data_IF_504686113664
#
_entry.id   IF_504686113664
#
_cell.length_a   1.000
_cell.length_b   1.000
_cell.length_c   1.000
_cell.angle_alpha   90.00
_cell.angle_beta   90.00
_cell.angle_gamma   90.00
#
_symmetry.space_group_name_H-M   'P 1'
#
loop_
_entity.id
_entity.type
_entity.pdbx_description
1 polymer ?
#
# COMPACT_ATOMS: atom_id res chain seq x y z
N UNK A 1 -12.52 -0.91 20.35
CA UNK A 1 -11.95 -0.17 20.71
C UNK A 1 -11.17 0.47 19.38
N UNK A 2 -11.26 1.84 19.28
CA UNK A 2 -10.58 2.31 17.77
C UNK A 2 -8.60 2.24 18.13
N UNK A 3 -8.15 2.50 16.78
CA UNK A 3 -6.94 2.46 17.46
C UNK A 3 -6.56 4.05 16.99
N UNK A 4 -5.30 4.06 18.11
CA UNK A 4 -4.94 5.27 18.09
C UNK A 4 -4.17 5.57 17.12
N UNK A 5 -4.55 6.58 15.76
CA UNK A 5 -3.97 7.05 14.28
C UNK A 5 -3.14 7.93 14.73
N UNK A 6 -2.20 7.62 13.80
CA UNK A 6 -1.15 9.00 13.70
C UNK A 6 -1.19 9.18 12.13
N UNK A 7 -0.88 10.76 11.81
CA UNK A 7 -0.58 11.25 10.70
C UNK A 7 0.59 10.59 9.73
N UNK A 8 -0.22 10.06 8.57
CA UNK A 8 1.24 9.40 7.72
C UNK A 8 0.86 10.36 6.47
N UNK A 9 2.67 10.41 5.71
CA UNK A 9 2.81 11.53 4.68
C UNK A 9 3.49 10.60 3.79
N UNK A 10 2.53 11.07 2.26
CA UNK A 10 2.45 9.69 1.17
C UNK A 10 3.99 10.38 0.59
N UNK A 11 4.26 11.77 0.82
CA UNK A 11 5.48 12.22 0.36
C UNK A 11 7.25 11.31 1.12
N UNK A 12 6.77 10.95 2.29
CA UNK A 12 8.18 10.13 2.84
C UNK A 12 8.05 8.97 2.48
N UNK A 13 9.62 8.34 2.76
CA UNK A 13 9.43 7.04 2.21
C UNK A 13 8.55 5.80 2.48
N UNK A 14 8.02 5.09 1.49
CA UNK A 14 7.02 4.16 2.03
C UNK A 14 7.62 2.63 1.45
N UNK A 15 6.47 1.71 1.67
CA UNK A 15 6.41 0.39 0.93
C UNK A 15 5.81 0.57 -0.26
N UNK A 16 6.46 0.08 -1.79
CA UNK A 16 6.19 -0.05 -2.83
C UNK A 16 5.75 -1.10 -3.46
N UNK A 17 4.76 -1.94 -4.76
CA UNK A 17 4.38 -2.57 -4.97
C UNK A 17 5.01 -3.21 -5.91
N UNK A 18 5.46 -4.69 -6.76
CA UNK A 18 5.84 -4.75 -7.68
C UNK A 18 4.99 -6.22 -8.51
N UNK A 19 4.32 -6.11 -9.26
CA UNK A 19 4.09 -7.44 -10.24
C UNK A 19 4.61 -8.28 -10.51
N UNK A 20 5.42 -9.21 -9.76
CA UNK A 20 6.55 -10.58 -10.49
C UNK A 20 5.71 -11.63 -11.11
N UNK A 21 4.34 -11.97 -11.48
CA UNK A 21 3.65 -12.59 -12.39
C UNK A 21 4.37 -12.53 -13.60
N UNK A 22 4.36 -13.83 -13.97
CA UNK A 22 5.14 -14.46 -15.81
C UNK A 22 4.26 -14.57 -16.54
N UNK A 23 2.93 -14.51 -16.05
CA UNK A 23 1.60 -15.07 -17.06
C UNK A 23 0.74 -13.50 -17.32
N UNK A 24 0.33 -13.83 -18.46
CA UNK A 24 -0.60 -12.18 -18.91
C UNK A 24 -1.58 -12.24 -17.91
N UNK A 25 -2.22 -11.24 -17.55
CA UNK A 25 -3.34 -10.93 -16.82
C UNK A 25 -3.40 -11.58 -15.34
N UNK A 26 -2.32 -11.98 -14.42
CA UNK A 26 -2.20 -12.53 -13.60
C UNK A 26 -1.29 -11.13 -12.79
N UNK A 27 -1.73 -11.31 -11.33
CA UNK A 27 -1.11 -10.79 -10.62
C UNK A 27 -0.47 -11.44 -9.13
N UNK A 28 0.98 -11.35 -9.20
CA UNK A 28 1.87 -11.97 -8.04
C UNK A 28 2.61 -10.64 -7.37
N UNK A 29 1.97 -9.89 -6.29
CA UNK A 29 2.28 -8.62 -5.87
C UNK A 29 3.75 -9.33 -4.84
N UNK A 30 4.65 -8.77 -5.21
CA UNK A 30 5.83 -8.47 -3.68
C UNK A 30 6.15 -6.83 -3.67
N UNK A 31 6.40 -6.93 -2.34
CA UNK A 31 6.28 -5.47 -1.52
C UNK A 31 8.03 -5.29 -1.35
N UNK A 32 7.84 -4.15 -1.43
CA UNK A 32 9.49 -3.65 -1.51
C UNK A 32 9.91 -2.78 -0.23
N UNK A 33 10.69 -2.65 0.15
CA UNK A 33 10.92 -1.84 0.92
C UNK A 33 11.05 -0.38 0.56
N UNK A 34 11.60 0.83 1.33
CA UNK A 34 12.20 2.20 0.68
C UNK A 34 13.61 2.06 0.16
N UNK A 35 14.32 1.23 0.71
CA UNK A 35 15.60 0.77 -0.36
C UNK A 35 15.66 -0.21 -1.30
N UNK A 36 14.12 -0.44 -1.68
CA UNK A 36 14.32 -1.35 -2.77
C UNK A 36 14.26 -2.91 -2.75
N UNK A 37 14.28 -3.18 -1.49
CA UNK A 37 14.62 -4.84 -0.99
C UNK A 37 13.29 -4.89 -0.99
N UNK A 38 12.94 -6.81 -1.57
CA UNK A 38 11.79 -6.99 -1.18
C UNK A 38 11.56 -7.42 0.39
N UNK A 39 10.15 -7.82 0.61
CA UNK A 39 9.99 -7.80 2.06
C UNK A 39 9.19 -8.84 2.13
N UNK A 40 9.24 -10.25 3.02
CA UNK A 40 9.10 -11.20 3.08
C UNK A 40 8.18 -12.00 4.34
N UNK A 41 8.34 -10.62 5.03
CA UNK A 41 7.25 -10.72 6.39
C UNK A 41 6.13 -10.63 6.06
N UNK A 42 5.25 -11.75 6.84
CA UNK A 42 4.15 -12.40 6.59
C UNK A 42 3.36 -11.34 7.43
N UNK A 43 3.28 -10.88 7.86
CA UNK A 43 2.63 -10.00 9.21
C UNK A 43 1.91 -8.60 8.52
N UNK A 44 3.23 -8.08 8.19
CA UNK A 44 2.88 -6.90 7.21
C UNK A 44 2.42 -7.09 5.83
N UNK A 45 2.64 -8.19 5.31
CA UNK A 45 2.08 -8.78 3.85
C UNK A 45 0.48 -8.93 3.86
N UNK A 46 0.65 -9.95 4.83
CA UNK A 46 -1.28 -9.99 5.17
C UNK A 46 -2.02 -8.61 5.31
N UNK A 47 -1.04 -8.02 6.47
CA UNK A 47 -1.79 -6.22 6.03
C UNK A 47 -1.92 -5.51 5.09
N UNK A 48 -1.02 -5.53 4.35
CA UNK A 48 -0.81 -4.91 2.85
C UNK A 48 -1.99 -5.61 1.41
N UNK A 49 -2.34 -6.79 1.74
CA UNK A 49 -2.93 -7.77 0.85
C UNK A 49 -4.51 -7.11 1.50
N UNK A 50 -4.70 -7.15 2.81
CA UNK A 50 -5.99 -6.66 3.36
C UNK A 50 -6.88 -5.62 2.72
N UNK A 51 -5.76 -4.51 2.28
CA UNK A 51 -5.81 -2.97 1.50
C UNK A 51 -6.59 -3.36 0.47
N UNK A 52 -6.34 -4.60 -0.34
CA UNK A 52 -7.08 -4.43 -1.40
C UNK A 52 -7.15 -3.49 -2.88
N UNK A 53 -6.04 -2.89 -2.71
CA UNK A 53 -5.35 -1.79 -4.14
C UNK A 53 -5.52 -2.85 -4.57
N UNK A 54 -6.58 -2.28 -6.17
CA UNK A 54 -7.06 -2.20 -7.46
C UNK A 54 -5.70 -2.58 -8.00
N UNK A 55 -5.53 -3.54 -9.03
CA UNK A 55 -4.19 -3.78 -9.24
C UNK A 55 -4.23 -3.21 -10.76
N UNK A 56 -4.84 -2.18 -11.37
CA UNK A 56 -4.67 -1.10 -12.07
C UNK A 56 -3.87 0.00 -11.24
N UNK A 57 -3.70 0.06 -10.47
CA UNK A 57 -2.81 1.24 -9.49
C UNK A 57 -1.65 1.61 -9.92
N UNK A 58 -0.92 2.61 -10.01
CA UNK A 58 0.51 2.65 -10.65
C UNK A 58 0.73 3.78 -9.18
N UNK A 59 2.11 3.70 -9.29
CA UNK A 59 2.98 4.54 -8.49
C UNK A 59 2.60 4.46 -7.08
N UNK A 60 2.17 3.08 -6.41
CA UNK A 60 1.92 2.81 -5.24
C UNK A 60 2.98 3.16 -3.93
N UNK A 61 2.28 3.95 -2.95
CA UNK A 61 2.95 4.15 -1.30
C UNK A 61 2.11 3.41 -0.88
N UNK A 62 2.62 2.74 0.11
CA UNK A 62 2.20 2.32 1.17
C UNK A 62 2.58 2.44 2.55
N UNK A 63 2.05 2.93 3.21
CA UNK A 63 2.52 3.58 5.07
C UNK A 63 3.22 2.10 5.45
N UNK A 64 4.11 2.51 5.99
CA UNK A 64 4.98 1.41 6.67
C UNK A 64 4.27 1.65 7.96
N UNK A 65 3.69 2.42 8.52
CA UNK A 65 3.20 2.16 10.00
C UNK A 65 1.67 1.72 9.64
N UNK A 66 1.32 0.81 10.47
CA UNK A 66 -0.31 0.13 10.52
C UNK A 66 -0.87 1.21 10.83
N UNK A 67 -0.98 2.20 11.70
CA UNK A 67 -1.88 3.36 12.31
C UNK A 67 -1.46 4.68 11.73
N UNK A 68 -1.38 4.29 10.73
CA UNK A 68 -0.80 5.69 10.02
C UNK A 68 -2.38 6.28 9.11
N UNK A 69 -2.86 7.40 9.31
CA UNK A 69 -4.36 7.38 8.62
C UNK A 69 -4.67 7.36 7.43
N UNK A 70 -3.60 7.63 6.66
CA UNK A 70 -3.20 7.05 5.20
C UNK A 70 -2.72 6.15 5.06
N UNK A 71 -3.34 4.82 4.22
CA UNK A 71 -2.93 3.35 4.36
C UNK A 71 -1.80 3.44 3.12
N UNK A 72 -2.45 4.18 2.12
CA UNK A 72 -1.99 4.25 0.81
C UNK A 72 -2.37 4.82 -0.28
N UNK A 73 -1.58 5.17 -1.07
CA UNK A 73 -1.92 6.17 -2.36
C UNK A 73 -1.70 5.17 -3.71
N UNK A 74 -2.04 5.68 -4.63
CA UNK A 74 -1.85 5.36 -6.05
C UNK A 74 -2.36 5.82 -7.36
N UNK A 75 -1.94 5.44 -8.13
CA UNK A 75 -2.60 6.49 -9.35
C UNK A 75 -3.59 5.40 -10.15
N UNK A 76 -4.71 5.62 -10.46
CA UNK A 76 -5.65 5.09 -11.41
C UNK A 76 -5.48 5.18 -12.51
N UNK A 77 -6.25 4.26 -13.31
CA UNK A 77 -6.29 4.34 -15.31
C UNK A 77 -6.13 5.63 -15.63
N UNK A 78 -6.40 6.42 -15.31
CA UNK A 78 -6.66 8.06 -15.55
C UNK A 78 -5.55 8.88 -15.02
N UNK A 79 -4.61 8.26 -14.49
CA UNK A 79 -3.68 9.26 -13.84
C UNK A 79 -3.77 9.75 -12.55
N UNK A 80 -5.27 9.59 -11.99
CA UNK A 80 -5.85 10.75 -10.76
C UNK A 80 -4.92 9.74 -9.56
N UNK A 81 -4.91 10.58 -8.37
CA UNK A 81 -4.33 10.45 -6.76
C UNK A 81 -5.67 9.35 -6.79
N UNK A 82 -5.53 8.87 -5.91
CA UNK A 82 -6.41 8.18 -4.88
C UNK A 82 -5.87 7.49 -3.81
N UNK A 83 -6.73 7.09 -2.77
CA UNK A 83 -6.22 7.16 -1.44
C UNK A 83 -6.78 6.22 -0.73
N UNK A 84 -6.24 5.32 -0.18
CA UNK A 84 -6.83 4.34 1.24
C UNK A 84 -6.44 4.24 2.78
N UNK A 85 -8.22 4.90 3.15
CA UNK A 85 -7.95 5.73 4.55
C UNK A 85 -7.65 4.18 5.13
N UNK A 86 -6.91 4.57 6.72
CA UNK A 86 -7.47 3.34 8.28
C UNK A 86 -8.61 2.75 8.22
N UNK A 87 -9.07 2.01 8.65
CA UNK A 87 -10.61 1.68 8.77
C UNK A 87 -11.30 2.55 9.60
N UNK A 88 -10.39 2.94 11.00
CA UNK A 88 -10.75 3.81 11.98
C UNK A 88 -10.56 5.23 11.24
N UNK A 89 -10.12 5.50 10.32
CA UNK A 89 -10.31 6.97 9.94
C UNK A 89 -11.84 7.45 10.02
N UNK A 90 -12.19 8.55 10.76
CA UNK A 90 -13.63 9.01 10.42
C UNK A 90 -13.19 10.88 10.17
N UNK A 91 -13.74 11.46 9.40
CA UNK A 91 -13.46 12.88 9.61
C UNK A 91 -14.23 13.17 10.40
#
# INVERSE_FOLDING_TARGET
MRATLVRSDPSLSGVSRQNIATMQDEYLWQYLAPDGNPIDDKDPINRWNSLALPPAWTEVWICPNARGHIQATGRDVKGRLQYRYHPDWTE
#
